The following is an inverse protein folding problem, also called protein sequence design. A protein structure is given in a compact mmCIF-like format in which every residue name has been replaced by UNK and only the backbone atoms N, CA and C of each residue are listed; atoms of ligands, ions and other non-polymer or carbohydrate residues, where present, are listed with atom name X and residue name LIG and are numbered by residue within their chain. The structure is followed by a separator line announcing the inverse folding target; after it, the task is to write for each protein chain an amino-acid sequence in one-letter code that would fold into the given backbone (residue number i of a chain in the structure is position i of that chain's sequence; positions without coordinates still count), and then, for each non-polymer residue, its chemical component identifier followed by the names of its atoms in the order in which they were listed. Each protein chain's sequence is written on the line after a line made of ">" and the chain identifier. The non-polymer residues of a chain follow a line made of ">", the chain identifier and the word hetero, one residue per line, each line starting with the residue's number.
data_IF_261328216915
#
_entry.id   IF_261328216915
#
_cell.length_a   1.000
_cell.length_b   1.000
_cell.length_c   1.000
_cell.angle_alpha   90.00
_cell.angle_beta   90.00
_cell.angle_gamma   90.00
#
_symmetry.space_group_name_H-M   'P 1'
#
loop_
_entity.id
_entity.type
_entity.pdbx_description
1 polymer ?
#
# COMPACT_ATOMS: atom_id res chain seq x y z
N UNK A 1 9.84 14.39 7.78
CA UNK A 1 8.70 13.84 6.97
C UNK A 1 7.76 13.41 8.67
N UNK A 2 8.26 13.24 9.63
CA UNK A 2 7.32 12.56 10.63
C UNK A 2 6.27 13.77 11.08
N UNK A 3 6.83 15.08 11.33
CA UNK A 3 5.66 15.86 11.59
C UNK A 3 4.91 16.06 10.29
N UNK A 4 5.21 16.55 9.25
CA UNK A 4 4.52 16.43 7.96
C UNK A 4 3.28 15.33 7.88
N UNK A 5 3.62 14.28 8.23
CA UNK A 5 2.57 13.08 8.05
C UNK A 5 1.76 13.59 9.48
N UNK A 6 2.30 14.08 10.46
CA UNK A 6 1.19 14.46 11.91
C UNK A 6 0.60 15.66 11.74
N UNK A 7 0.69 16.36 10.84
CA UNK A 7 0.23 17.54 9.98
C UNK A 7 -0.80 17.16 9.32
N UNK A 8 -0.23 16.67 8.30
CA UNK A 8 -1.50 16.32 7.23
C UNK A 8 -2.58 15.11 8.09
N UNK A 9 -2.10 14.03 8.16
CA UNK A 9 -3.09 13.75 9.05
C UNK A 9 -4.00 14.45 9.96
N UNK A 10 -3.65 15.30 11.06
CA UNK A 10 -4.41 16.44 11.41
C UNK A 10 -5.31 17.13 10.85
N UNK A 11 -4.79 17.49 9.54
CA UNK A 11 -5.67 18.79 8.89
C UNK A 11 -6.62 17.42 8.33
N UNK A 12 -6.00 15.97 7.47
CA UNK A 12 -7.34 15.13 7.03
C UNK A 12 -8.28 15.33 8.32
N UNK A 13 -8.01 14.65 9.73
CA UNK A 13 -8.84 14.67 10.89
C UNK A 13 -9.87 15.57 10.90
N UNK A 14 -9.16 16.80 11.04
CA UNK A 14 -9.88 17.88 11.51
C UNK A 14 -11.30 18.36 10.35
N UNK A 15 -11.12 17.37 9.02
CA UNK A 15 -11.59 18.18 8.12
C UNK A 15 -12.51 16.71 7.90
N UNK A 16 -12.60 15.77 7.84
CA UNK A 16 -13.14 14.26 7.55
C UNK A 16 -14.26 14.14 9.02
N UNK A 17 -14.82 14.45 9.60
CA UNK A 17 -15.73 14.82 10.25
C UNK A 17 -17.05 13.03 10.46
N UNK A 18 -17.06 12.79 9.43
CA UNK A 18 -18.43 11.65 9.15
C UNK A 18 -17.19 10.09 9.22
N UNK A 19 -17.87 9.54 9.93
CA UNK A 19 -17.86 7.75 9.94
C UNK A 19 -17.93 6.90 8.85
N UNK A 20 -17.41 7.34 7.57
CA UNK A 20 -17.20 6.83 6.35
C UNK A 20 -15.58 6.81 5.39
N UNK A 21 -15.68 8.72 5.79
CA UNK A 21 -14.50 8.64 5.01
C UNK A 21 -12.74 8.83 5.65
N UNK A 22 -12.70 8.23 6.81
CA UNK A 22 -11.84 7.74 7.26
C UNK A 22 -11.46 6.57 6.71
N UNK A 23 -10.50 6.58 5.83
CA UNK A 23 -9.20 5.85 5.73
C UNK A 23 -8.60 5.73 3.99
N UNK A 24 -9.42 6.40 2.82
CA UNK A 24 -9.53 6.83 2.16
C UNK A 24 -7.92 7.89 1.66
N UNK A 25 -8.57 9.20 2.43
CA UNK A 25 -7.80 10.11 2.42
C UNK A 25 -5.99 9.97 2.93
N UNK A 26 -6.03 8.75 3.88
CA UNK A 26 -4.60 8.68 4.85
C UNK A 26 -3.83 7.53 3.94
N UNK A 27 -4.60 6.98 2.82
CA UNK A 27 -4.29 5.81 1.94
C UNK A 27 -3.66 7.16 1.02
N UNK A 28 -3.88 7.78 0.45
CA UNK A 28 -3.13 8.65 -0.62
C UNK A 28 -2.65 10.43 -0.04
N UNK A 29 -1.94 9.87 1.05
CA UNK A 29 -1.42 11.38 2.11
C UNK A 29 0.00 11.58 0.87
N UNK A 30 0.21 13.04 1.24
CA UNK A 30 1.48 13.06 0.42
C UNK A 30 3.51 12.18 0.81
N UNK A 31 3.24 11.82 1.95
CA UNK A 31 4.06 11.09 2.22
C UNK A 31 3.88 9.61 2.05
N UNK A 32 2.39 9.06 1.88
CA UNK A 32 2.32 7.83 1.37
C UNK A 32 2.55 7.78 -0.14
N UNK A 33 2.49 8.60 -1.31
CA UNK A 33 2.72 9.15 -2.45
C UNK A 33 4.36 8.49 -2.61
N UNK A 34 4.22 9.50 -1.55
CA UNK A 34 6.33 9.75 -2.11
C UNK A 34 7.16 8.24 -1.84
N UNK A 35 6.06 7.90 -0.57
CA UNK A 35 6.96 6.17 -0.33
C UNK A 35 7.00 5.16 -1.19
N UNK A 36 5.49 5.34 -2.07
CA UNK A 36 4.91 4.62 -2.99
C UNK A 36 6.23 4.66 -4.08
N UNK A 37 6.54 5.84 -4.70
CA UNK A 37 7.11 6.34 -5.67
C UNK A 37 8.40 6.25 -5.68
N UNK A 38 8.85 6.07 -4.69
CA UNK A 38 10.46 5.94 -4.66
C UNK A 38 11.05 4.42 -5.07
N UNK A 39 12.25 4.66 -5.91
CA UNK A 39 12.73 4.32 -6.91
C UNK A 39 13.68 3.33 -6.34
N UNK A 40 14.37 3.11 -5.20
CA UNK A 40 15.17 2.65 -4.27
C UNK A 40 14.29 1.54 -3.43
N UNK A 41 13.25 2.12 -3.15
CA UNK A 41 12.22 1.43 -2.51
C UNK A 41 12.03 -0.11 -3.62
N UNK A 42 11.32 0.81 -4.56
CA UNK A 42 10.57 -0.46 -5.81
C UNK A 42 12.36 -1.02 -6.37
N UNK A 43 13.16 -0.66 -6.31
CA UNK A 43 13.80 -1.89 -6.62
C UNK A 43 14.59 -2.38 -6.03
N UNK A 44 14.52 -2.33 -4.50
CA UNK A 44 14.62 -3.68 -3.56
C UNK A 44 13.43 -4.39 -3.63
N UNK A 45 12.61 -3.90 -3.87
CA UNK A 45 11.01 -5.03 -3.69
C UNK A 45 10.85 -5.95 -5.35
N UNK A 46 11.60 -5.70 -6.22
CA UNK A 46 11.56 -5.97 -7.33
C UNK A 46 12.66 -7.28 -6.94
N UNK A 47 13.86 -6.62 -6.43
CA UNK A 47 14.77 -7.84 -5.87
C UNK A 47 14.47 -8.63 -5.42
N UNK A 48 14.02 -8.96 -4.31
CA UNK A 48 13.57 -9.77 -2.98
C UNK A 48 12.07 -10.40 -3.66
N UNK A 49 11.82 -10.10 -4.81
CA UNK A 49 10.78 -11.25 -5.67
C UNK A 49 11.26 -12.74 -6.34
N UNK A 50 10.63 -13.87 -6.11
CA UNK A 50 11.42 -15.04 -7.19
C UNK A 50 11.49 -14.73 -8.48
N UNK A 51 10.80 -13.60 -9.13
CA UNK A 51 10.66 -13.93 -10.65
C UNK A 51 11.14 -12.06 -11.34
N UNK A 52 11.89 -11.52 -10.32
CA UNK A 52 11.78 -10.10 -10.27
C UNK A 52 10.97 -9.28 -11.33
N UNK A 53 9.89 -9.14 -11.30
CA UNK A 53 8.82 -8.32 -12.38
C UNK A 53 9.43 -7.11 -12.10
N UNK A 54 9.36 -6.00 -13.27
CA UNK A 54 9.81 -5.22 -13.46
C UNK A 54 8.61 -3.89 -13.79
N UNK A 55 7.52 -4.71 -13.85
CA UNK A 55 6.21 -4.11 -14.03
C UNK A 55 5.58 -4.07 -12.90
N UNK A 56 5.02 -3.04 -11.76
CA UNK A 56 4.68 -3.09 -10.44
C UNK A 56 4.10 -1.67 -10.56
N UNK A 57 2.82 -2.02 -9.90
CA UNK A 57 1.87 -1.07 -9.92
C UNK A 57 1.40 -0.86 -8.22
N UNK A 58 1.53 0.46 -7.78
CA UNK A 58 0.91 0.61 -6.39
C UNK A 58 -0.62 0.50 -6.08
N UNK A 59 -0.55 -0.20 -4.77
CA UNK A 59 -1.90 -0.36 -4.44
C UNK A 59 -2.67 0.83 -3.07
N UNK A 60 -2.68 1.44 -3.19
CA UNK A 60 -3.21 2.27 -1.86
C UNK A 60 -3.49 1.44 -0.49
N UNK A 61 -3.00 2.25 0.67
CA UNK A 61 -2.89 1.08 1.85
C UNK A 61 -3.20 2.72 2.85
N UNK A 62 -3.74 2.25 3.83
CA UNK A 62 -3.42 3.60 4.56
C UNK A 62 -2.59 3.22 5.47
N UNK A 63 -1.66 4.31 5.79
CA UNK A 63 -0.50 4.85 6.94
C UNK A 63 -1.39 3.77 8.22
N UNK A 64 -0.37 3.74 9.13
CA UNK A 64 -0.97 3.22 10.48
C UNK A 64 -0.68 4.16 11.18
N UNK A 65 -1.54 4.90 11.95
CA UNK A 65 -0.74 5.83 12.68
C UNK A 65 -1.62 5.64 14.81
N UNK A 66 -1.12 4.69 15.31
CA UNK A 66 -2.36 4.63 16.71
C UNK A 66 -1.32 5.56 17.88
N UNK A 67 -3.18 6.39 18.19
CA UNK A 67 -2.20 7.16 19.29
C UNK A 67 -2.47 6.54 20.76
N UNK A 68 -1.71 6.70 21.32
CA UNK A 68 -2.07 6.53 22.91
C UNK A 68 -3.33 6.53 23.30
N UNK A 69 -4.18 5.63 23.43
CA UNK A 69 -5.67 5.59 24.00
C UNK A 69 -5.44 5.77 26.13
N UNK A 70 -5.57 6.17 26.23
CA UNK A 70 -5.57 6.61 27.90
C UNK A 70 -6.30 5.08 28.51
N UNK A 71 -6.50 3.88 27.64
CA UNK A 71 -7.10 2.47 28.18
C UNK A 71 -6.33 1.48 27.52
N UNK A 72 -6.77 0.60 28.79
CA UNK A 72 -6.28 -0.96 28.55
C UNK A 72 -5.92 -1.18 27.20
N UNK A 73 -4.76 -1.87 26.87
CA UNK A 73 -4.70 -2.87 25.64
C UNK A 73 -5.87 -2.84 24.90
N UNK A 74 -6.12 -1.79 23.50
CA UNK A 74 -6.80 -2.25 22.70
C UNK A 74 -7.08 -3.84 22.07
N UNK A 75 -7.83 -4.25 22.30
CA UNK A 75 -7.66 -5.64 21.73
C UNK A 75 -8.06 -5.19 19.78
N UNK A 76 -7.10 -4.97 18.99
CA UNK A 76 -6.72 -5.08 17.72
C UNK A 76 -6.78 -6.00 17.19
N UNK A 77 -8.26 -6.83 16.20
CA UNK A 77 -8.04 -8.49 15.66
C UNK A 77 -6.98 -8.61 14.79
N UNK A 78 -6.50 -9.54 14.56
CA UNK A 78 -5.60 -9.97 13.55
C UNK A 78 -6.40 -10.08 12.21
N UNK A 79 -5.68 -9.45 11.47
CA UNK A 79 -6.84 -9.77 10.07
C UNK A 79 -5.56 -10.07 9.25
N UNK A 80 -5.85 -11.14 8.08
CA UNK A 80 -5.45 -11.57 6.74
C UNK A 80 -5.80 -10.44 5.83
N UNK A 81 -4.80 -10.16 4.77
CA UNK A 81 -5.28 -9.09 3.75
C UNK A 81 -5.98 -9.31 2.81
N UNK A 82 -5.25 -10.79 2.41
CA UNK A 82 -5.94 -11.44 1.34
C UNK A 82 -7.44 -12.34 1.44
N UNK A 83 -7.72 -12.60 0.33
CA UNK A 83 -8.74 -13.77 0.65
C UNK A 83 -8.22 -15.51 0.84
N UNK A 84 -8.89 -16.09 2.03
CA UNK A 84 -8.09 -17.18 1.96
C UNK A 84 -8.35 -18.24 1.36
N UNK A 85 -9.49 -18.27 0.66
CA UNK A 85 -10.04 -18.83 -1.17
C UNK A 85 -9.25 -18.88 -2.04
N UNK A 86 -8.68 -17.46 -2.45
CA UNK A 86 -7.52 -16.91 -3.48
C UNK A 86 -6.43 -16.54 -3.66
N UNK A 87 -5.45 -17.33 -2.50
CA UNK A 87 -3.52 -16.71 -2.36
C UNK A 87 -3.06 -16.65 -3.88
N UNK A 88 -3.45 -16.98 -4.42
CA UNK A 88 -2.25 -17.14 -5.80
C UNK A 88 -2.18 -16.09 -6.48
N UNK A 89 -3.52 -15.37 -6.69
CA UNK A 89 -3.50 -14.24 -7.14
C UNK A 89 -2.29 -13.29 -7.12
N UNK A 90 -1.90 -13.31 -5.74
CA UNK A 90 -0.79 -12.16 -4.95
C UNK A 90 0.64 -12.57 -5.22
N UNK A 91 0.98 -13.98 -5.04
CA UNK A 91 1.73 -14.85 -4.80
C UNK A 91 3.12 -13.83 -4.83
N UNK A 92 3.30 -13.23 -6.41
CA UNK A 92 4.26 -12.51 -6.68
C UNK A 92 4.23 -11.00 -5.35
N UNK A 93 3.32 -10.59 -4.60
CA UNK A 93 3.07 -9.70 -4.16
C UNK A 93 4.12 -9.34 -2.85
N UNK A 94 4.58 -8.25 -2.53
CA UNK A 94 5.43 -7.50 -1.24
C UNK A 94 4.97 -6.64 -0.79
N UNK A 95 4.55 -6.07 0.48
CA UNK A 95 3.69 -5.36 1.45
C UNK A 95 5.38 -4.51 1.91
N UNK A 96 5.64 -3.58 1.94
CA UNK A 96 6.95 -2.84 2.68
C UNK A 96 6.36 -2.03 3.78
N UNK A 97 6.64 -2.35 5.01
CA UNK A 97 6.34 -1.26 6.33
C UNK A 97 7.59 -0.62 6.62
N UNK A 98 7.07 1.04 6.55
CA UNK A 98 8.27 1.76 6.59
C UNK A 98 7.82 2.46 7.85
N UNK A 99 9.12 2.44 9.11
CA UNK A 99 8.75 3.56 10.20
C UNK A 99 8.84 4.64 10.18
N UNK A 100 8.21 5.22 10.90
CA UNK A 100 8.31 6.71 10.74
C UNK A 100 8.75 7.00 12.13
N UNK A 101 8.53 6.25 13.35
CA UNK A 101 8.97 6.39 14.88
C UNK A 101 9.86 4.69 15.10
N UNK A 102 10.42 4.91 15.78
CA UNK A 102 11.24 3.78 16.42
C UNK A 102 10.02 2.94 17.05
N UNK A 103 9.40 1.64 16.80
CA UNK A 103 8.18 0.87 17.37
C UNK A 103 9.12 0.49 18.72
N UNK A 104 8.39 0.13 19.51
CA UNK A 104 8.57 -0.95 20.72
C UNK A 104 7.53 -2.08 20.57
N UNK A 105 7.55 -2.95 21.49
CA UNK A 105 6.43 -3.83 21.92
C UNK A 105 5.59 -3.89 21.74
N UNK A 106 5.12 -2.49 22.47
CA UNK A 106 4.03 -1.62 22.81
C UNK A 106 2.99 -0.98 21.76
N UNK A 107 3.97 -0.68 20.63
CA UNK A 107 3.65 0.07 19.40
C UNK A 107 4.18 -0.63 18.09
N UNK A 108 4.05 -1.53 17.64
CA UNK A 108 4.11 -2.48 16.95
C UNK A 108 3.10 -3.82 16.37
N UNK A 109 3.54 -4.26 15.01
CA UNK A 109 2.63 -5.68 14.62
C UNK A 109 3.11 -6.62 15.48
N UNK A 110 1.71 -7.04 15.66
CA UNK A 110 1.87 -8.59 16.67
C UNK A 110 1.86 -9.22 15.12
N UNK A 111 2.41 -10.63 14.98
CA UNK A 111 2.45 -11.68 13.64
C UNK A 111 2.03 -12.70 14.26
N UNK A 112 0.89 -13.76 13.61
CA UNK A 112 0.99 -15.02 13.20
C UNK A 112 1.88 -15.57 13.04
N UNK A 113 3.08 -16.39 13.76
CA UNK A 113 4.06 -16.88 12.86
C UNK A 113 3.52 -18.72 12.74
N UNK A 114 4.29 -19.32 11.99
CA UNK A 114 3.65 -20.50 11.25
C UNK A 114 2.64 -20.38 10.12
N UNK A 115 2.38 -19.53 9.54
CA UNK A 115 1.95 -19.22 8.22
C UNK A 115 2.35 -19.43 6.99
N UNK A 116 3.53 -19.96 6.77
CA UNK A 116 4.63 -19.95 5.83
C UNK A 116 4.77 -19.05 4.96
N UNK A 117 5.84 -19.00 4.64
CA UNK A 117 6.69 -17.68 3.62
C UNK A 117 6.44 -18.09 2.14
N UNK A 118 5.63 -19.32 1.77
CA UNK A 118 5.32 -19.67 0.39
C UNK A 118 3.64 -19.82 0.48
N UNK A 119 3.86 -19.67 -0.86
CA UNK A 119 1.92 -20.25 -1.33
C UNK A 119 1.37 -21.37 -0.38
N UNK A 120 1.76 -22.40 -0.84
CA UNK A 120 1.84 -24.03 -0.28
C UNK A 120 1.71 -23.96 1.51
N UNK A 121 1.98 -22.72 2.04
CA UNK A 121 2.55 -23.26 3.20
C UNK A 121 1.52 -21.62 4.16
N UNK A 122 0.54 -21.25 3.12
CA UNK A 122 -0.71 -20.35 2.96
C UNK A 122 -1.67 -21.16 3.14
N UNK A 123 -1.77 -21.82 2.21
CA UNK A 123 -2.51 -23.10 1.82
C UNK A 123 -3.02 -24.00 2.62
N UNK A 124 -1.60 -24.57 3.60
CA UNK A 124 -1.71 -25.69 4.58
C UNK A 124 -2.16 -24.92 5.45
N UNK A 125 -2.14 -23.47 5.74
CA UNK A 125 -2.98 -22.47 6.66
C UNK A 125 -3.82 -22.50 6.63
N UNK A 126 -4.76 -22.28 5.82
CA UNK A 126 -5.56 -22.25 5.28
C UNK A 126 -7.03 -23.32 5.58
N UNK A 127 -6.20 -24.77 5.38
CA UNK A 127 -6.89 -26.13 5.49
C UNK A 127 -6.77 -26.40 7.58
N UNK A 128 -5.81 -26.03 7.91
CA UNK A 128 -5.61 -26.16 9.55
C UNK A 128 -6.78 -25.26 9.73
N UNK A 129 -6.99 -23.80 9.65
CA UNK A 129 -7.59 -22.54 10.22
C UNK A 129 -9.16 -23.23 9.74
N UNK A 130 -9.27 -23.78 8.42
CA UNK A 130 -11.07 -24.20 8.13
C UNK A 130 -11.30 -25.54 9.51
N UNK A 131 -10.15 -25.96 9.05
CA UNK A 131 -10.55 -27.70 10.26
C UNK A 131 -11.33 -26.93 12.20
N UNK A 132 -10.10 -25.40 12.35
CA UNK A 132 -10.31 -25.17 13.45
C UNK A 132 -11.89 -24.35 13.85
N UNK A 133 -12.06 -23.74 12.13
CA UNK A 133 -13.39 -23.11 12.45
C UNK A 133 -14.67 -24.06 12.42
N UNK A 134 -14.21 -25.03 11.55
CA UNK A 134 -15.97 -26.30 11.77
C UNK A 134 -15.87 -26.74 12.82
N UNK A 135 -15.08 -27.09 13.91
CA UNK A 135 -14.97 -26.97 15.34
C UNK A 135 -16.16 -26.48 16.10
N UNK A 136 -16.19 -25.04 15.59
CA UNK A 136 -16.48 -23.83 15.70
C UNK A 136 -18.52 -23.48 14.97
N UNK A 137 -18.53 -23.89 14.32
CA UNK A 137 -20.03 -23.39 13.52
C UNK A 137 -19.62 -22.39 12.38
N UNK A 138 -18.11 -21.71 12.21
CA UNK A 138 -17.53 -21.37 11.39
C UNK A 138 -17.17 -21.68 9.74
N UNK A 139 -16.95 -20.78 8.55
CA UNK A 139 -16.29 -20.91 7.36
C UNK A 139 -15.24 -19.72 6.98
N UNK A 140 -14.60 -20.37 6.41
CA UNK A 140 -13.24 -19.69 5.76
C UNK A 140 -13.60 -18.55 5.43
N UNK A 141 -13.30 -17.01 5.51
CA UNK A 141 -13.20 -15.87 4.99
C UNK A 141 -13.04 -16.06 3.27
N UNK A 142 -14.26 -15.31 2.79
CA UNK A 142 -14.46 -15.17 1.62
C UNK A 142 -13.50 -13.70 1.02
N UNK A 143 -14.01 -12.84 1.77
CA UNK A 143 -13.35 -11.23 1.82
C UNK A 143 -11.96 -10.63 1.94
N UNK A 144 -11.66 -9.72 0.97
CA UNK A 144 -9.71 -9.41 1.81
C UNK A 144 -10.46 -8.23 3.02
N UNK A 145 -9.30 -8.42 3.20
CA UNK A 145 -9.15 -7.49 4.82
C UNK A 145 -10.30 -7.73 5.90
N UNK A 146 -10.20 -9.56 5.97
CA UNK A 146 -11.03 -10.16 7.00
C UNK A 146 -10.29 -10.65 8.38
N UNK A 147 -11.21 -10.36 9.77
CA UNK A 147 -10.42 -10.80 10.88
C UNK A 147 -10.25 -12.14 10.68
N UNK A 148 -9.50 -12.66 11.66
CA UNK A 148 -9.25 -13.90 12.18
C UNK A 148 -9.10 -14.20 13.54
N UNK A 149 -9.49 -14.99 14.14
CA UNK A 149 -9.51 -16.07 15.78
C UNK A 149 -7.68 -16.71 15.61
N UNK A 150 -6.89 -15.67 15.55
CA UNK A 150 -5.53 -16.05 15.75
C UNK A 150 -4.86 -16.49 16.79
N UNK A 151 -5.24 -16.04 17.61
CA UNK A 151 -5.29 -16.29 19.01
C UNK A 151 -5.66 -17.54 19.64
N UNK A 152 -6.84 -17.59 19.49
CA UNK A 152 -7.85 -19.33 19.94
C UNK A 152 -7.15 -20.61 18.57
N UNK A 153 -6.43 -20.02 17.50
CA UNK A 153 -6.06 -20.84 16.36
C UNK A 153 -4.43 -21.19 17.28
N UNK A 154 -3.79 -20.51 17.90
CA UNK A 154 -2.56 -20.76 18.18
C UNK A 154 -2.70 -21.45 19.50
N UNK A 155 -3.77 -20.98 20.31
CA UNK A 155 -3.96 -21.99 21.47
C UNK A 155 -4.31 -23.31 21.33
N UNK A 156 -4.66 -23.59 20.44
CA UNK A 156 -5.22 -24.77 19.39
C UNK A 156 -4.67 -25.70 19.17
N UNK A 157 -3.44 -25.01 18.90
CA UNK A 157 -2.30 -25.76 18.05
C UNK A 157 -0.67 -24.99 18.29
N UNK A 158 -0.45 -24.70 19.48
CA UNK A 158 1.20 -24.24 19.91
C UNK A 158 1.70 -24.90 19.26
N UNK A 159 2.43 -25.96 18.56
CA UNK A 159 3.36 -26.50 17.98
C UNK A 159 3.45 -26.02 16.88
N UNK A 160 2.66 -25.36 16.21
CA UNK A 160 2.43 -24.62 15.16
C UNK A 160 2.62 -23.14 15.39
N UNK A 161 1.80 -23.06 15.64
CA UNK A 161 1.47 -21.57 15.85
C UNK A 161 1.68 -20.59 16.49
N UNK A 162 2.42 -19.36 16.41
CA UNK A 162 3.21 -18.57 17.98
C UNK A 162 2.56 -17.20 17.36
N UNK A 163 2.08 -16.29 18.39
CA UNK A 163 2.08 -14.99 18.48
C UNK A 163 3.34 -14.21 18.99
N UNK A 164 3.73 -13.19 18.13
CA UNK A 164 4.80 -12.18 18.82
C UNK A 164 4.86 -10.93 18.36
N UNK A 165 5.00 -9.84 19.24
CA UNK A 165 5.76 -8.48 18.51
C UNK A 165 6.78 -8.57 17.83
N UNK A 166 6.36 -7.83 17.17
CA UNK A 166 7.64 -7.38 15.96
C UNK A 166 7.73 -6.07 15.39
N UNK A 167 8.82 -5.22 16.66
CA UNK A 167 9.04 -4.02 16.37
C UNK A 167 9.92 -3.86 15.40
N UNK A 168 9.79 -2.78 14.64
CA UNK A 168 10.64 -1.89 13.86
C UNK A 168 11.86 -1.26 14.74
N UNK A 169 13.18 -1.09 14.90
CA UNK A 169 13.96 -0.74 15.48
C UNK A 169 14.51 0.39 15.17
N UNK A 170 14.05 0.93 13.88
CA UNK A 170 14.84 2.31 13.99
C UNK A 170 13.88 2.96 12.43
N UNK A 171 13.88 3.90 12.23
CA UNK A 171 13.30 4.61 11.13
C UNK A 171 13.85 4.48 9.86
N UNK A 172 15.12 3.99 9.92
CA UNK A 172 16.31 3.91 8.98
C UNK A 172 16.12 2.59 8.52
N UNK A 173 14.93 1.11 9.21
CA UNK A 173 14.71 0.21 8.91
C UNK A 173 13.57 0.03 7.98
N UNK A 174 13.55 -0.98 7.00
CA UNK A 174 12.09 -1.71 6.18
C UNK A 174 11.92 -2.94 6.11
N UNK A 175 10.38 -3.06 6.91
CA UNK A 175 10.07 -4.94 6.49
C UNK A 175 9.52 -5.12 5.44
N UNK A 176 10.10 -6.36 4.65
CA UNK A 176 9.39 -6.57 3.44
C UNK A 176 8.25 -7.79 3.81
N UNK A 177 7.27 -8.13 3.63
CA UNK A 177 6.43 -9.00 4.01
C UNK A 177 5.40 -9.46 2.89
N UNK A 178 5.06 -10.90 2.76
CA UNK A 178 4.46 -11.26 1.66
C UNK A 178 3.08 -10.89 2.79
N UNK A 179 1.71 -10.67 1.82
CA UNK A 179 0.43 -9.77 2.09
C UNK A 179 -0.32 -10.91 2.78
N UNK A 180 0.15 -12.37 3.22
CA UNK A 180 -0.89 -13.09 3.87
C UNK A 180 -0.38 -13.32 4.71
N UNK A 181 0.63 -12.89 5.47
CA UNK A 181 1.08 -13.14 6.87
C UNK A 181 -0.32 -12.28 7.81
N UNK A 182 -0.65 -12.80 9.03
CA UNK A 182 -1.93 -12.22 9.27
C UNK A 182 -1.38 -11.43 10.80
N UNK A 183 -2.04 -10.40 10.90
CA UNK A 183 -1.19 -9.03 12.01
C UNK A 183 -2.39 -8.93 12.79
N UNK A 184 -1.93 -8.11 13.61
CA UNK A 184 -2.62 -7.34 14.35
C UNK A 184 -1.83 -6.36 14.58
N UNK A 185 -2.09 -5.21 14.93
CA UNK A 185 -1.57 -3.66 15.58
C UNK A 185 -2.21 -3.20 16.96
N UNK A 186 -1.20 -4.22 17.51
CA UNK A 186 -1.54 -4.06 19.35
C UNK A 186 -0.79 -3.54 20.06
N UNK A 187 -1.09 -2.94 21.01
CA UNK A 187 -0.77 -1.83 21.91
C UNK A 187 -1.31 -0.69 22.43
N UNK A 188 -0.83 -0.46 23.33
CA UNK A 188 -0.90 1.30 23.82
C UNK A 188 -0.10 2.03 23.45
N UNK A 189 1.46 2.16 22.61
CA UNK A 189 2.25 2.55 22.41
C UNK A 189 2.27 3.55 21.00
N UNK A 190 2.60 4.36 20.53
CA UNK A 190 2.48 5.45 19.49
C UNK A 190 3.22 4.73 18.45
N UNK A 191 2.53 4.93 17.58
CA UNK A 191 3.26 3.68 16.20
C UNK A 191 2.53 4.99 14.92
N UNK A 192 3.97 5.28 13.96
CA UNK A 192 3.79 5.85 12.66
C UNK A 192 4.75 4.98 11.53
N UNK A 193 3.64 4.11 10.94
CA UNK A 193 4.11 3.30 10.08
C UNK A 193 3.18 3.92 8.44
N UNK A 194 4.20 3.54 7.09
CA UNK A 194 3.56 3.50 5.77
C UNK A 194 3.47 2.25 5.81
N UNK A 195 2.62 1.91 4.48
CA UNK A 195 2.42 0.38 4.27
C UNK A 195 2.36 0.75 2.96
N UNK A 196 3.05 0.85 1.76
CA UNK A 196 3.07 0.99 0.30
C UNK A 196 3.03 -0.80 -0.18
N UNK A 197 2.11 -1.67 -0.94
CA UNK A 197 2.42 -2.84 -1.75
C UNK A 197 2.66 -1.82 -2.61
N UNK A 198 3.51 -2.64 -4.05
CA UNK A 198 3.54 -2.79 -4.89
C UNK A 198 3.44 -4.36 -5.57
N UNK A 199 2.52 -4.31 -6.54
CA UNK A 199 1.99 -5.43 -7.10
C UNK A 199 2.18 -5.89 -8.69
N UNK A 200 2.64 -6.91 -9.24
CA UNK A 200 2.70 -7.08 -10.62
C UNK A 200 1.14 -7.14 -11.41
N UNK A 201 1.06 -5.96 -12.11
CA UNK A 201 -0.01 -6.20 -13.27
C UNK A 201 -0.13 -7.33 -14.01
N UNK A 202 -1.45 -8.10 -14.33
CA UNK A 202 -1.35 -9.12 -14.98
C UNK A 202 -1.15 -9.05 -16.05
N UNK A 203 -0.08 -10.15 -16.92
CA UNK A 203 0.15 -10.34 -17.97
C UNK A 203 -1.56 -10.12 -18.86
N UNK A 204 -2.18 -10.14 -19.88
CA UNK A 204 -3.68 -9.90 -20.14
C UNK A 204 -3.62 -11.67 -20.06
N UNK A 205 -4.22 -11.86 -19.13
CA UNK A 205 -5.02 -13.49 -19.20
C UNK A 205 -6.19 -13.05 -20.00
N UNK A 206 -6.74 -13.53 -20.82
CA UNK A 206 -7.77 -13.82 -21.55
C UNK A 206 -8.87 -13.19 -20.92
N UNK A 207 -9.51 -11.63 -20.65
CA UNK A 207 -10.72 -10.78 -20.22
C UNK A 207 -11.57 -12.20 -19.83
N UNK A 208 -11.31 -11.61 -18.29
CA UNK A 208 -12.71 -12.37 -17.42
C UNK A 208 -14.06 -13.04 -17.98
N UNK A 209 -13.66 -13.76 -19.00
CA UNK A 209 -14.91 -14.61 -19.73
C UNK A 209 -15.50 -15.89 -19.16
N UNK A 210 -14.74 -15.76 -17.69
CA UNK A 210 -15.18 -16.82 -16.57
C UNK A 210 -15.93 -16.07 -15.76
N UNK A 211 -16.14 -14.56 -16.23
CA UNK A 211 -17.02 -13.72 -15.02
C UNK A 211 -18.13 -13.61 -15.76
N UNK A 212 -18.43 -13.54 -16.67
CA UNK A 212 -19.84 -13.41 -17.85
C UNK A 212 -19.40 -13.94 -19.14
N UNK A 213 -20.50 -14.63 -19.55
CA UNK A 213 -20.89 -15.26 -20.91
C UNK A 213 -20.59 -14.17 -21.86
N UNK A 214 -20.26 -14.23 -23.02
CA UNK A 214 -21.04 -14.62 -24.74
C UNK A 214 -19.83 -13.28 -25.46
N UNK A 215 -19.61 -13.88 -26.54
CA UNK A 215 -19.13 -13.36 -27.84
C UNK A 215 -17.85 -13.06 -28.36
N UNK A 216 -17.20 -13.73 -29.09
CA UNK A 216 -16.36 -13.58 -30.45
C UNK A 216 -16.34 -12.47 -30.96
N UNK A 217 -15.46 -12.55 -31.71
CA UNK A 217 -15.80 -11.50 -33.41
C UNK A 217 -14.08 -11.84 -34.07
N UNK A 218 -13.87 -12.59 -34.72
CA UNK A 218 -12.75 -12.44 -35.75
C UNK A 218 -12.79 -10.65 -36.19
N UNK A 219 -11.89 -10.18 -36.64
CA UNK A 219 -11.90 -9.54 -38.29
C UNK A 219 -10.39 -9.10 -38.33
N UNK A 220 -10.09 -9.33 -39.81
CA UNK A 220 -8.79 -9.43 -40.20
C UNK A 220 -8.90 -7.60 -41.46
N UNK A 221 -7.71 -7.37 -41.29
CA UNK A 221 -7.62 -6.79 -42.88
C UNK A 221 -7.82 -5.14 -43.16
N UNK A 222 -7.21 -4.53 -43.36
CA UNK A 222 -6.76 -2.37 -43.87
C UNK A 222 -7.01 -1.60 -43.58
N UNK A 223 -6.37 -1.14 -43.39
CA UNK A 223 -5.98 0.65 -44.31
C UNK A 223 -6.59 1.83 -42.67
N UNK A 224 -5.53 2.48 -42.37
CA UNK A 224 -5.44 3.63 -41.69
C UNK A 224 -5.56 3.52 -40.00
N UNK A 225 -4.16 3.29 -39.34
CA UNK A 225 -3.78 3.48 -38.54
C UNK A 225 -4.24 4.57 -37.63
N UNK A 226 -5.41 4.76 -37.20
CA UNK A 226 -5.60 5.97 -35.93
C UNK A 226 -4.92 5.60 -34.75
N UNK A 227 -4.18 6.45 -34.07
CA UNK A 227 -3.84 6.57 -32.43
C UNK A 227 -4.21 6.51 -31.77
N UNK A 228 -5.77 5.92 -31.93
CA UNK A 228 -6.00 5.52 -30.41
C UNK A 228 -6.83 3.69 -30.72
N UNK A 229 -5.41 3.06 -31.59
CA UNK A 229 -5.72 1.78 -31.54
C UNK A 229 -4.63 1.04 -31.12
N UNK A 230 -3.39 2.35 -31.14
CA UNK A 230 -2.05 1.55 -30.35
C UNK A 230 -2.19 1.72 -28.27
N UNK A 231 -3.38 2.75 -28.19
CA UNK A 231 -3.57 2.68 -26.61
C UNK A 231 -4.46 1.30 -26.52
N UNK A 232 -5.31 1.03 -26.88
CA UNK A 232 -5.95 -0.09 -26.73
C UNK A 232 -5.12 -1.61 -26.49
N UNK A 233 -3.58 -1.40 -27.49
CA UNK A 233 -3.32 -2.69 -27.65
C UNK A 233 -1.99 -2.73 -26.69
N UNK A 234 -1.65 -1.67 -26.35
CA UNK A 234 -0.37 -1.30 -25.24
C UNK A 234 -0.82 -2.08 -23.82
N UNK A 235 -2.31 -1.84 -23.73
CA UNK A 235 -3.09 -2.50 -22.36
C UNK A 235 -3.17 -4.22 -22.21
N UNK A 236 -1.82 -4.69 -22.79
CA UNK A 236 -1.90 -6.31 -22.20
C UNK A 236 -1.09 -6.64 -20.65
N UNK A 237 -0.63 -5.48 -20.07
CA UNK A 237 -0.86 -5.67 -18.65
C UNK A 237 -2.18 -4.64 -17.88
N UNK A 238 -3.46 -5.77 -17.83
CA UNK A 238 -4.15 -5.16 -17.08
C UNK A 238 -3.62 -5.11 -15.64
N UNK A 239 -3.84 -4.41 -14.60
CA UNK A 239 -3.74 -4.00 -13.36
C UNK A 239 -4.87 -5.11 -13.23
N UNK A 240 -4.88 -5.47 -11.92
CA UNK A 240 -6.12 -6.08 -11.34
C UNK A 240 -6.94 -4.77 -10.56
N UNK A 241 -8.26 -5.27 -10.38
CA UNK A 241 -9.39 -4.24 -10.52
C UNK A 241 -9.44 -3.96 -9.09
N UNK A 242 -9.04 -5.37 -7.93
CA UNK A 242 -9.05 -4.86 -7.01
C UNK A 242 -7.37 -5.44 -5.92
N UNK A 243 -6.71 -4.74 -5.60
CA UNK A 243 -5.38 -5.15 -4.92
C UNK A 243 -5.35 -6.59 -3.79
N UNK A 244 -4.56 -6.72 -3.30
CA UNK A 244 -4.32 -7.41 -1.77
C UNK A 244 -5.32 -7.24 -0.70
N UNK A 245 -5.96 -5.74 -0.72
CA UNK A 245 -6.72 -5.85 0.74
C UNK A 245 -7.88 -5.20 0.09
N UNK A 246 -8.50 -5.51 -0.88
CA UNK A 246 -9.77 -4.97 -1.83
C UNK A 246 -9.51 -3.41 -1.81
N UNK A 247 -8.23 -3.15 -1.98
CA UNK A 247 -8.03 -1.43 -2.61
C UNK A 247 -8.11 -1.39 -4.24
N UNK A 248 -8.98 -0.47 -4.87
CA UNK A 248 -9.32 -0.61 -6.07
C UNK A 248 -8.15 0.42 -6.63
N UNK A 249 -7.55 -0.32 -7.78
CA UNK A 249 -6.59 0.60 -8.67
C UNK A 249 -6.44 1.62 -8.34
N UNK A 250 -5.36 2.81 -8.09
CA UNK A 250 -5.31 3.76 -8.08
C UNK A 250 -5.30 4.63 -9.50
N UNK A 251 -5.37 4.41 -10.35
CA UNK A 251 -5.76 5.05 -11.30
C UNK A 251 -7.68 5.46 -11.78
N UNK A 252 -8.57 4.51 -10.84
CA UNK A 252 -9.80 4.94 -10.84
C UNK A 252 -10.50 5.52 -9.32
N UNK A 253 -9.59 6.09 -8.04
CA UNK A 253 -10.16 6.48 -6.97
C UNK A 253 -8.71 7.35 -6.26
N UNK A 254 -9.04 8.64 -7.12
CA UNK A 254 -8.06 9.81 -5.77
C UNK A 254 -9.46 10.33 -4.70
N UNK A 255 -9.17 10.69 -3.29
CA UNK A 255 -10.16 11.74 -2.90
C UNK A 255 -10.84 12.81 -3.76
N UNK A 256 -11.81 12.92 -3.46
CA UNK A 256 -12.42 14.17 -4.46
C UNK A 256 -12.69 15.53 -3.87
N UNK A 257 -11.26 15.71 -2.73
CA UNK A 257 -11.41 16.95 -1.95
C UNK A 257 -10.30 18.02 -2.54
N UNK A 258 -11.17 18.87 -3.00
CA UNK A 258 -10.61 20.01 -3.97
C UNK A 258 -9.37 20.70 -3.02
N UNK A 259 -8.90 20.23 -1.96
CA UNK A 259 -7.20 20.54 -1.57
C UNK A 259 -6.76 19.88 -1.77
N UNK A 260 -7.11 18.46 -2.43
CA UNK A 260 -5.74 17.51 -2.38
C UNK A 260 -5.00 17.13 -3.33
N UNK A 261 -3.70 17.00 -3.33
CA UNK A 261 -2.58 17.08 -4.12
C UNK A 261 -2.40 15.71 -4.79
N UNK A 262 -1.98 15.40 -5.75
CA UNK A 262 -1.21 14.39 -6.42
C UNK A 262 -0.04 14.34 -6.46
N UNK A 263 0.95 13.90 -5.96
CA UNK A 263 2.52 13.78 -5.87
C UNK A 263 2.96 13.06 -7.89
N UNK A 264 3.30 14.11 -8.18
CA UNK A 264 3.68 13.78 -9.43
C UNK A 264 5.22 14.32 -9.85
N UNK A 265 5.61 13.71 -11.12
CA UNK A 265 7.01 14.19 -11.61
C UNK A 265 8.09 14.18 -10.98
N UNK A 266 8.13 13.44 -9.76
CA UNK A 266 9.64 12.97 -9.52
C UNK A 266 10.59 12.14 -10.48
N UNK A 267 10.25 11.37 -11.05
CA UNK A 267 10.41 11.17 -12.42
C UNK A 267 9.65 10.10 -13.48
N UNK A 268 10.05 9.51 -14.64
CA UNK A 268 9.02 8.83 -15.43
C UNK A 268 8.54 7.50 -15.13
N UNK A 269 9.98 6.70 -13.81
CA UNK A 269 9.71 5.69 -13.43
C UNK A 269 8.91 5.73 -12.35
N UNK A 270 8.69 6.74 -11.20
CA UNK A 270 8.02 6.93 -10.12
C UNK A 270 6.79 6.83 -10.38
N UNK A 271 6.55 7.97 -11.42
CA UNK A 271 5.04 8.12 -12.26
C UNK A 271 4.10 6.67 -12.91
N UNK A 272 5.57 5.71 -13.22
CA UNK A 272 4.69 4.60 -13.93
C UNK A 272 4.39 3.77 -12.30
N UNK A 273 4.67 3.69 -11.80
CA UNK A 273 4.61 3.03 -10.34
C UNK A 273 3.36 3.31 -9.71
N UNK A 274 2.82 4.90 -9.75
CA UNK A 274 1.96 5.27 -9.12
C UNK A 274 0.98 5.00 -10.24
N UNK A 275 1.25 4.66 -11.76
CA UNK A 275 0.29 4.43 -12.50
C UNK A 275 -0.49 5.73 -13.22
N UNK A 276 0.38 6.81 -13.25
CA UNK A 276 0.12 7.89 -14.01
C UNK A 276 0.64 7.49 -15.41
N UNK A 277 1.59 6.99 -15.45
CA UNK A 277 2.81 6.81 -16.81
C UNK A 277 2.32 5.51 -16.95
N UNK A 278 2.58 5.08 -18.64
CA UNK A 278 2.88 3.52 -18.85
C UNK A 278 4.59 2.84 -18.76
N UNK A 279 4.52 1.94 -18.06
CA UNK A 279 5.58 1.33 -17.93
C UNK A 279 6.50 0.88 -19.49
N UNK A 280 6.01 0.89 -20.70
CA UNK A 280 6.63 0.88 -21.69
C UNK A 280 7.16 1.94 -22.31
N UNK A 281 6.68 3.43 -21.82
CA UNK A 281 7.55 4.55 -21.77
C UNK A 281 8.81 4.44 -22.70
N UNK A 282 9.32 4.55 -23.59
CA UNK A 282 11.15 4.65 -23.71
C UNK A 282 11.75 5.48 -22.41
N UNK A 283 11.19 6.53 -21.75
CA UNK A 283 11.89 6.99 -20.89
C UNK A 283 11.74 6.40 -19.54
N UNK A 284 11.01 5.51 -19.48
CA UNK A 284 10.68 4.58 -18.27
C UNK A 284 11.58 3.03 -18.22
N UNK A 285 11.94 3.07 -19.74
CA UNK A 285 12.37 1.33 -19.99
C UNK A 285 13.86 1.90 -19.43
N UNK A 286 14.43 2.96 -20.44
CA UNK A 286 15.82 3.51 -20.02
C UNK A 286 16.17 3.89 -18.58
N UNK A 287 15.26 4.24 -17.60
CA UNK A 287 15.46 4.20 -16.21
C UNK A 287 15.71 2.93 -15.68
N UNK A 288 14.71 2.10 -16.18
CA UNK A 288 15.16 0.36 -15.28
C UNK A 288 15.88 -0.09 -16.15
N UNK A 289 16.63 0.03 -17.42
CA UNK A 289 17.61 -0.43 -17.77
C UNK A 289 19.02 -0.11 -17.02
N UNK A 290 18.82 0.89 -16.61
CA UNK A 290 19.86 1.70 -15.30
C UNK A 290 19.72 0.53 -14.21
N UNK A 291 18.67 0.67 -13.45
CA UNK A 291 18.25 0.38 -12.22
C UNK A 291 18.71 -1.36 -12.31
N UNK A 292 18.43 -2.07 -13.22
CA UNK A 292 18.67 -3.31 -13.04
C UNK A 292 19.59 -4.31 -14.23
N UNK A 293 20.58 -3.22 -14.61
CA UNK A 293 21.46 -3.68 -15.65
C UNK A 293 22.82 -4.50 -15.02
N UNK A 294 23.00 -5.71 -15.43
CA UNK A 294 23.95 -6.77 -14.90
C UNK A 294 25.43 -6.11 -15.12
N UNK A 295 25.37 -4.97 -15.36
CA UNK A 295 27.02 -4.67 -16.09
C UNK A 295 27.41 -3.61 -14.37
N UNK A 296 28.20 -4.10 -13.66
CA UNK A 296 28.73 -3.68 -12.54
C UNK A 296 29.32 -2.08 -12.60
N UNK A 297 29.62 -1.99 -13.92
CA UNK A 297 30.35 -0.31 -14.09
C UNK A 297 29.03 0.37 -14.18
N UNK A 298 27.84 0.16 -14.08
CA UNK A 298 26.53 0.76 -14.26
C UNK A 298 25.88 1.16 -12.82
N UNK A 299 26.63 0.49 -11.74
CA UNK A 299 25.85 0.90 -10.30
C UNK A 299 25.93 2.32 -10.01
N UNK A 300 27.32 2.54 -9.97
CA UNK A 300 27.40 4.58 -9.41
C UNK A 300 26.16 4.85 -10.53
N UNK A 301 25.81 4.89 -11.61
CA UNK A 301 24.91 5.35 -12.12
C UNK A 301 23.51 4.90 -11.83
N UNK A 302 23.38 3.98 -11.28
CA UNK A 302 21.78 3.40 -10.28
C UNK A 302 22.32 3.96 -8.86
N UNK A 303 22.97 4.19 -8.64
CA UNK A 303 23.19 5.21 -6.90
C UNK A 303 23.20 6.29 -7.28
N UNK A 304 23.63 7.20 -8.58
CA UNK A 304 23.28 8.59 -9.21
C UNK A 304 21.83 8.89 -9.13
N UNK A 305 21.22 7.85 -10.23
CA UNK A 305 19.56 8.08 -10.66
C UNK A 305 18.65 7.70 -9.03
N UNK A 306 19.06 7.05 -8.36
CA UNK A 306 18.30 6.73 -6.81
C UNK A 306 18.67 8.39 -6.09
N UNK A 307 19.49 8.72 -5.78
CA UNK A 307 19.85 10.03 -4.73
C UNK A 307 19.26 11.23 -5.48
N UNK A 308 19.31 11.07 -7.10
CA UNK A 308 18.87 12.19 -7.48
C UNK A 308 17.25 12.46 -7.43
N UNK A 309 16.47 11.30 -7.46
CA UNK A 309 15.22 11.06 -7.34
C UNK A 309 14.50 11.42 -5.87
N UNK A 310 15.56 10.93 -4.73
CA UNK A 310 15.20 11.22 -3.38
C UNK A 310 15.73 13.00 -3.32
N UNK A 311 15.97 13.57 -4.10
CA UNK A 311 16.18 14.69 -3.89
C UNK A 311 15.14 15.68 -4.41
N UNK A 312 14.69 14.69 -5.57
CA UNK A 312 13.57 15.54 -6.20
C UNK A 312 11.94 15.53 -5.44
N UNK A 313 12.44 14.22 -5.02
CA UNK A 313 10.64 13.67 -4.11
C UNK A 313 10.63 14.73 -2.86
N UNK A 314 12.14 15.07 -2.58
CA UNK A 314 12.09 15.81 -1.07
C UNK A 314 11.17 17.09 -1.42
N UNK A 315 11.74 17.82 -2.80
CA UNK A 315 11.32 18.77 -2.96
C UNK A 315 10.01 19.18 -3.91
N UNK A 316 9.40 17.88 -4.63
CA UNK A 316 7.93 17.77 -4.71
C UNK A 316 7.19 17.90 -3.56
N UNK A 317 7.19 16.59 -2.34
CA UNK A 317 6.86 16.77 -1.10
C UNK A 317 6.79 17.82 -1.07
N UNK A 318 7.83 18.68 -0.14
CA UNK A 318 7.79 20.42 0.30
C UNK A 318 6.51 20.85 -0.60
N UNK A 319 6.80 21.45 -1.75
CA UNK A 319 5.57 22.34 -2.61
C UNK A 319 4.42 21.27 -2.63
N UNK A 320 4.04 20.02 -2.26
CA UNK A 320 3.03 19.61 -2.20
C UNK A 320 2.11 19.56 -1.18
N UNK A 321 2.81 19.73 0.11
CA UNK A 321 2.44 19.92 1.57
C UNK A 321 2.44 21.24 1.76
N UNK A 322 3.28 22.46 1.06
CA UNK A 322 2.89 23.82 1.02
C UNK A 322 1.41 24.28 0.55
N UNK A 323 1.58 23.64 -0.77
CA UNK A 323 0.15 23.95 -1.58
C UNK A 323 -0.98 23.22 -1.06
N UNK A 324 -0.84 22.07 -0.17
CA UNK A 324 -2.18 21.31 0.38
C UNK A 324 -2.35 22.28 1.98
N UNK A 325 -1.48 23.04 2.39
CA UNK A 325 -1.76 23.73 3.83
C UNK A 325 -2.64 25.41 3.04
N UNK A 326 -2.14 25.87 2.20
CA UNK A 326 -2.64 26.85 1.37
C UNK A 326 -4.11 26.45 0.83
N UNK A 327 -4.23 25.45 -0.08
CA UNK A 327 -5.86 25.31 -0.50
C UNK A 327 -6.42 25.18 0.76
N UNK A 328 -6.30 24.33 1.88
CA UNK A 328 -6.71 23.98 3.06
C UNK A 328 -7.18 25.74 3.32
N UNK A 329 -6.58 26.51 3.65
CA UNK A 329 -6.70 27.92 4.42
C UNK A 329 -7.32 28.78 3.39
N UNK A 330 -7.52 28.73 1.98
CA UNK A 330 -8.17 28.93 1.47
C UNK A 330 -9.55 28.55 1.28
N UNK A 331 -10.17 27.51 1.42
CA UNK A 331 -11.15 27.05 1.54
C UNK A 331 -12.15 26.79 3.22
N UNK A 332 -11.18 26.89 3.82
CA UNK A 332 -11.70 26.92 5.22
C UNK A 332 -10.66 28.43 6.02
N UNK A 333 -11.11 29.45 5.23
CA UNK A 333 -10.61 30.65 6.34
C UNK A 333 -10.96 30.97 8.09
N UNK A 334 -12.29 30.63 8.05
CA UNK A 334 -12.52 30.29 9.46
C UNK A 334 -12.07 29.32 10.15
N UNK A 335 -12.09 28.46 9.78
CA UNK A 335 -12.09 27.10 10.46
C UNK A 335 -10.40 26.25 9.80
N UNK A 336 -9.99 27.19 9.60
CA UNK A 336 -8.19 26.53 9.32
C UNK A 336 -7.45 26.31 10.56
N UNK A 337 -6.76 24.67 9.96
CA UNK A 337 -5.96 24.10 10.69
C UNK A 337 -4.98 25.02 11.30
N UNK A 338 -4.54 25.98 10.34
CA UNK A 338 -3.27 27.01 10.38
C UNK A 338 -3.73 28.14 11.08
N UNK A 339 -5.28 28.49 11.31
CA UNK A 339 -5.76 29.53 11.91
C UNK A 339 -6.37 29.50 12.95
N UNK A 340 -6.48 28.29 13.67
CA UNK A 340 -6.92 27.68 15.50
C UNK A 340 -5.87 28.18 15.76
N UNK A 341 -5.63 29.49 16.29
CA UNK A 341 -5.06 29.97 17.86
C UNK A 341 -5.34 29.39 18.79
N UNK A 342 -4.40 28.62 19.67
CA UNK A 342 -4.64 28.14 20.81
C UNK A 342 -5.41 29.09 21.88
N UNK A 343 -6.87 29.49 22.21
CA UNK A 343 -7.17 30.08 23.44
C UNK A 343 -7.84 29.20 23.87
N UNK A 344 -8.27 29.33 25.11
CA UNK A 344 -9.32 28.15 26.35
C UNK A 344 -10.55 29.42 26.04
N UNK A 345 -11.77 28.69 25.70
CA UNK A 345 -12.90 28.51 26.44
C UNK A 345 -13.51 27.39 27.11
N UNK A 346 -13.12 27.77 28.36
CA UNK A 346 -13.89 27.44 29.53
C UNK A 346 -15.02 28.38 29.23
N UNK A 347 -16.42 27.48 28.53
CA UNK A 347 -17.34 28.21 28.78
C UNK A 347 -18.30 27.19 30.09
N UNK A 348 -18.58 28.09 31.38
CA UNK A 348 -19.19 27.37 32.54
C UNK A 348 -20.29 27.61 31.76
N UNK A 349 -21.38 26.56 31.82
CA UNK A 349 -22.65 27.04 32.38
C UNK A 349 -23.54 25.40 32.87
#
# INVERSE_FOLDING_TARGET
>A
MQHLLALESRIIDHHTTATGGVCWARQHSIAQQIMVQDIGRYYLDVLLRPDHPHNLIAYPQPAIDTRTLDTDEALAPFHVPLSMHRPFVFENSLTSFVPLMTEDKQGCDHFLHGVGGTIQGFDDFCEVYAQYLDRRGGVLPFRFGHHIDAEGLAHAHPEVFSIYPIPLPSTSHVRFMVPWIPRATRGNGPRLVLQPTLVVPRDALPTDQDFTEITACDTRVDDDVHFKDMQHQNTQMTAYSIGPWGARHPLHKFPTWSAWQSVHDINTLSDAIAGQRDHHALEVIIIKNILFSTDPTNADLRWKLINRSHKAAAEVAKHAIHDFIQAEAALFPENSFSGSSPHPRLKKE
#
